data_IF_556201614279
#
_entry.id   IF_556201614279
#
_cell.length_a   1.000
_cell.length_b   1.000
_cell.length_c   1.000
_cell.angle_alpha   90.00
_cell.angle_beta   90.00
_cell.angle_gamma   90.00
#
_symmetry.space_group_name_H-M   'P 1'
#
loop_
_entity.id
_entity.type
_entity.pdbx_description
1 polymer ?
#
# COMPACT_ATOMS: atom_id res chain seq x y z
N UNK A 1 14.48 6.49 -27.17
CA UNK A 1 13.88 7.20 -26.23
C UNK A 1 14.89 8.51 -25.65
N UNK A 2 14.63 9.77 -25.92
CA UNK A 2 15.73 10.79 -25.90
C UNK A 2 16.21 10.73 -24.38
N UNK A 3 17.30 10.87 -23.88
CA UNK A 3 17.58 10.88 -22.57
C UNK A 3 16.82 12.01 -21.45
N UNK A 4 16.08 12.88 -22.34
CA UNK A 4 15.19 13.99 -21.32
C UNK A 4 14.12 13.00 -20.88
N UNK A 5 13.33 12.41 -21.70
CA UNK A 5 12.79 11.25 -21.40
C UNK A 5 12.38 10.13 -20.06
N UNK A 6 13.53 9.73 -20.16
CA UNK A 6 14.13 8.53 -19.25
C UNK A 6 14.44 9.06 -17.77
N UNK A 7 14.99 10.75 -17.53
CA UNK A 7 15.02 11.28 -16.64
C UNK A 7 13.67 11.81 -15.92
N UNK A 8 12.66 11.78 -16.63
CA UNK A 8 11.41 12.67 -16.28
C UNK A 8 10.57 11.36 -15.49
N UNK A 9 10.18 9.99 -16.58
CA UNK A 9 10.06 8.92 -16.31
C UNK A 9 10.59 8.39 -15.06
N UNK A 10 12.04 8.35 -14.76
CA UNK A 10 12.73 7.90 -13.55
C UNK A 10 11.93 8.52 -12.38
N UNK A 11 12.00 9.68 -12.65
CA UNK A 11 11.46 10.86 -11.71
C UNK A 11 10.16 10.10 -11.24
N UNK A 12 8.63 10.40 -11.85
CA UNK A 12 7.93 10.26 -11.99
C UNK A 12 7.05 8.43 -11.18
N UNK A 13 7.97 8.01 -11.61
CA UNK A 13 8.31 6.19 -11.15
C UNK A 13 8.47 6.41 -9.74
N UNK A 14 9.53 6.87 -9.29
CA UNK A 14 10.12 7.32 -8.03
C UNK A 14 9.46 7.84 -7.04
N UNK A 15 8.33 9.06 -7.33
CA UNK A 15 7.60 9.85 -6.69
C UNK A 15 6.68 8.61 -6.48
N UNK A 16 6.03 8.44 -7.21
CA UNK A 16 5.02 7.10 -6.79
C UNK A 16 5.30 6.10 -5.93
N UNK A 17 6.24 5.41 -6.52
CA UNK A 17 6.75 4.27 -5.26
C UNK A 17 6.79 4.99 -3.66
N UNK A 18 7.21 5.84 -3.31
CA UNK A 18 7.41 6.74 -2.09
C UNK A 18 5.93 6.94 -2.01
N UNK A 19 4.90 7.26 -2.61
CA UNK A 19 3.26 7.14 -2.51
C UNK A 19 2.58 6.01 -2.05
N UNK A 20 2.89 4.89 -2.52
CA UNK A 20 2.56 3.82 -2.48
C UNK A 20 3.51 3.50 -0.98
N UNK A 21 4.34 3.46 -0.89
CA UNK A 21 5.03 3.14 0.30
C UNK A 21 4.42 3.92 1.67
N UNK A 22 3.99 5.05 1.05
CA UNK A 22 3.48 5.87 2.20
C UNK A 22 2.45 5.75 2.75
N UNK A 23 1.34 5.24 1.30
CA UNK A 23 -0.22 4.53 2.10
C UNK A 23 0.19 2.84 2.53
N UNK A 24 0.58 2.25 2.30
CA UNK A 24 1.33 1.16 2.78
C UNK A 24 1.82 1.52 4.50
N UNK A 25 2.88 2.23 4.83
CA UNK A 25 2.08 2.90 6.32
C UNK A 25 0.99 3.32 7.10
N UNK A 26 0.42 3.82 6.11
CA UNK A 26 -0.82 5.27 6.57
C UNK A 26 -1.73 3.16 6.89
N UNK A 27 -2.06 2.68 6.51
CA UNK A 27 -2.96 1.54 6.16
C UNK A 27 -2.13 0.19 7.35
N UNK A 28 -1.07 0.42 7.58
CA UNK A 28 -0.56 -0.19 9.10
C UNK A 28 -1.19 0.26 10.68
N UNK A 29 -0.94 1.65 10.23
CA UNK A 29 -1.43 2.42 10.81
C UNK A 29 -2.52 2.32 11.41
N UNK A 30 -3.43 1.84 10.36
CA UNK A 30 -5.06 2.07 10.32
C UNK A 30 -5.45 0.17 10.75
N UNK A 31 -4.54 -0.32 10.70
CA UNK A 31 -4.38 -1.81 11.68
C UNK A 31 -4.00 -1.75 13.41
N UNK A 32 -3.07 -0.85 13.57
CA UNK A 32 -2.80 0.05 14.85
C UNK A 32 -4.21 -0.40 15.48
N UNK A 33 -4.47 1.22 14.87
CA UNK A 33 -5.87 1.50 14.92
C UNK A 33 -7.06 1.19 15.55
N UNK A 34 -7.23 0.41 14.51
CA UNK A 34 -8.51 -1.03 14.56
C UNK A 34 -7.75 -1.89 16.02
N UNK A 35 -6.60 -2.54 16.22
CA UNK A 35 -6.35 -3.36 17.32
C UNK A 35 -6.27 -2.34 18.82
N UNK A 36 -6.37 -1.39 18.44
CA UNK A 36 -6.06 -0.38 20.27
C UNK A 36 -7.81 -0.07 19.99
N UNK A 37 -8.65 -0.10 19.46
CA UNK A 37 -10.04 0.53 19.26
C UNK A 37 -11.05 -0.24 18.74
N UNK A 38 -11.34 -1.64 18.13
CA UNK A 38 -12.15 -1.99 17.74
C UNK A 38 -13.14 -1.51 17.12
N UNK A 39 -13.33 -1.26 15.71
CA UNK A 39 -14.55 -0.80 15.16
C UNK A 39 -15.55 -2.32 14.95
N UNK A 40 -16.81 -1.71 15.48
CA UNK A 40 -18.02 -2.47 15.75
C UNK A 40 -19.03 -2.45 14.62
N UNK A 41 -19.79 -3.15 14.77
CA UNK A 41 -21.04 -3.00 13.06
C UNK A 41 -21.78 -2.16 13.85
N UNK A 42 -22.48 -1.17 12.93
CA UNK A 42 -23.08 -1.55 11.79
C UNK A 42 -21.74 -0.50 11.15
N UNK A 43 -20.98 -1.08 10.10
CA UNK A 43 -20.29 -0.59 9.34
C UNK A 43 -20.77 0.52 7.94
N UNK A 44 -20.16 1.14 7.79
CA UNK A 44 -20.62 2.49 6.95
C UNK A 44 -20.04 2.61 5.37
N UNK A 45 -20.26 2.80 4.29
CA UNK A 45 -19.74 3.05 2.98
C UNK A 45 -20.09 1.98 2.44
N UNK A 46 -19.57 1.91 0.52
CA UNK A 46 -19.56 1.09 -0.13
C UNK A 46 -18.81 -0.07 -0.45
N UNK A 47 -17.90 -0.28 0.70
CA UNK A 47 -16.90 -1.52 1.15
C UNK A 47 -17.33 -2.03 2.00
N UNK A 48 -18.03 -1.41 2.70
CA UNK A 48 -18.76 -1.63 4.29
C UNK A 48 -19.03 -3.55 4.27
N UNK A 49 -19.55 -4.10 3.00
CA UNK A 49 -19.59 -5.32 3.16
C UNK A 49 -18.47 -6.15 3.24
N UNK A 50 -17.45 -5.81 2.81
CA UNK A 50 -15.83 -6.49 2.94
C UNK A 50 -15.89 -6.13 4.50
N UNK A 51 -15.68 -5.54 5.27
CA UNK A 51 -15.42 -5.20 6.65
C UNK A 51 -16.51 -6.41 7.13
N UNK A 52 -17.99 -5.95 7.04
CA UNK A 52 -18.46 -6.97 7.63
C UNK A 52 -18.58 -8.59 7.59
N UNK A 53 -17.91 -8.62 6.22
CA UNK A 53 -17.44 -10.75 6.01
C UNK A 53 -16.46 -10.64 7.00
N UNK A 54 -15.84 -10.06 6.57
CA UNK A 54 -14.32 -9.95 7.64
C UNK A 54 -14.60 -9.98 9.03
N UNK A 55 -15.08 -9.54 9.47
CA UNK A 55 -15.64 -9.17 10.85
C UNK A 55 -16.44 -10.87 11.26
N UNK A 56 -17.20 -11.20 10.20
CA UNK A 56 -18.78 -12.49 10.58
C UNK A 56 -17.21 -13.77 10.31
N UNK A 57 -16.32 -13.59 9.71
CA UNK A 57 -15.23 -14.74 9.86
C UNK A 57 -14.23 -14.44 11.20
N UNK A 58 -14.37 -13.85 11.44
CA UNK A 58 -12.81 -13.38 12.76
C UNK A 58 -12.73 -12.55 13.54
N UNK A 59 -14.16 -11.86 13.79
CA UNK A 59 -14.15 -10.70 14.55
C UNK A 59 -13.84 -9.02 14.50
N UNK A 60 -13.29 -8.26 15.30
CA UNK A 60 -12.42 -7.38 15.29
C UNK A 60 -10.83 -7.64 14.62
N UNK A 61 -10.45 -8.91 15.13
CA UNK A 61 -8.97 -9.29 14.23
C UNK A 61 -9.22 -9.21 12.66
N UNK A 62 -10.72 -9.82 12.12
CA UNK A 62 -10.71 -9.90 10.77
C UNK A 62 -10.26 -8.93 10.03
N UNK A 63 -10.73 -7.45 10.78
CA UNK A 63 -10.88 -5.96 10.15
C UNK A 63 -9.11 -5.72 10.51
N UNK A 64 -8.33 -5.99 11.37
CA UNK A 64 -7.37 -5.55 11.70
C UNK A 64 -6.14 -6.77 10.28
N UNK A 65 -6.83 -7.99 9.89
CA UNK A 65 -6.34 -8.90 8.99
C UNK A 65 -6.55 -7.79 7.68
N UNK A 66 -7.63 -7.27 6.99
CA UNK A 66 -8.21 -6.64 5.73
C UNK A 66 -7.11 -5.19 6.03
N UNK A 67 -6.94 -4.60 7.38
CA UNK A 67 -5.41 -3.53 6.49
C UNK A 67 -4.54 -3.94 6.69
N UNK A 68 -3.97 -5.24 7.06
CA UNK A 68 -2.51 -5.97 6.30
C UNK A 68 -3.02 -6.27 5.16
N UNK A 69 -3.43 -6.82 4.58
CA UNK A 69 -3.75 -7.73 3.27
C UNK A 69 -3.45 -6.58 2.37
N UNK A 70 -4.16 -4.73 2.60
CA UNK A 70 -4.38 -3.79 2.11
C UNK A 70 -2.96 -3.44 1.86
N UNK A 71 -2.36 -2.92 2.93
CA UNK A 71 -0.78 -2.88 3.49
C UNK A 71 0.46 -3.85 2.69
N UNK A 72 -0.25 -5.24 2.44
CA UNK A 72 0.76 -5.91 2.17
C UNK A 72 0.70 -5.82 0.25
N UNK A 73 -0.44 -5.73 0.00
CA UNK A 73 -1.13 -5.25 -1.46
C UNK A 73 -0.04 -3.53 -2.00
N UNK A 74 -0.36 -2.99 -1.62
CA UNK A 74 0.78 -1.64 -1.43
C UNK A 74 2.21 -1.56 -1.68
N UNK A 75 2.83 -2.55 -0.38
CA UNK A 75 4.05 -2.61 -0.96
C UNK A 75 4.24 -4.03 -2.01
N UNK A 76 3.58 -5.06 -2.19
CA UNK A 76 3.93 -5.75 -3.43
C UNK A 76 3.65 -4.60 -4.74
N UNK A 77 2.67 -4.18 -5.01
CA UNK A 77 2.56 -3.10 -6.25
C UNK A 77 3.71 -2.21 -6.59
N UNK A 78 4.42 -1.29 -5.35
CA UNK A 78 5.44 -0.51 -5.31
C UNK A 78 6.52 -1.17 -5.59
N UNK A 79 6.90 -2.73 -4.80
CA UNK A 79 7.88 -3.79 -5.11
C UNK A 79 7.72 -3.36 -6.97
N UNK A 80 6.87 -4.51 -7.68
CA UNK A 80 6.17 -4.63 -8.24
C UNK A 80 6.56 -3.60 -9.56
N UNK A 81 6.14 -2.22 -9.33
CA UNK A 81 6.59 -0.85 -10.46
C UNK A 81 7.94 -0.84 -10.18
N UNK A 82 8.75 -0.62 -8.83
CA UNK A 82 9.80 -0.52 -9.07
C UNK A 82 11.06 -1.78 -10.07
N UNK A 83 10.44 -2.57 -9.75
CA UNK A 83 11.36 -3.74 -10.66
C UNK A 83 11.30 -3.58 -12.27
N UNK A 84 10.32 -2.90 -12.63
CA UNK A 84 10.02 -2.80 -14.20
C UNK A 84 9.91 -1.32 -14.89
N UNK A 85 10.65 -0.61 -13.87
CA UNK A 85 10.96 0.69 -13.99
C UNK A 85 12.83 0.84 -14.64
N UNK A 86 12.79 1.02 -15.68
CA UNK A 86 14.50 1.45 -16.12
C UNK A 86 15.15 1.84 -15.15
N UNK A 87 16.28 2.12 -14.85
CA UNK A 87 16.80 2.21 -13.98
C UNK A 87 18.16 3.04 -14.92
N UNK A 88 18.20 4.40 -13.99
CA UNK A 88 19.60 5.38 -14.80
C UNK A 88 20.95 4.90 -14.37
N UNK A 89 21.89 4.84 -14.66
CA UNK A 89 23.18 4.17 -14.41
C UNK A 89 24.03 4.86 -13.26
N UNK A 90 23.64 5.77 -13.00
CA UNK A 90 24.21 6.70 -11.72
C UNK A 90 23.58 6.11 -10.65
N UNK A 91 22.66 5.20 -10.32
CA UNK A 91 22.33 4.53 -9.22
C UNK A 91 22.64 3.52 -8.72
N UNK A 92 24.25 3.57 -9.34
CA UNK A 92 25.04 2.26 -8.88
C UNK A 92 25.61 2.72 -7.24
N UNK A 93 25.55 3.39 -6.23
CA UNK A 93 25.90 3.42 -4.82
C UNK A 93 24.82 2.60 -3.76
N UNK A 94 23.91 1.83 -4.75
CA UNK A 94 22.83 0.76 -3.85
C UNK A 94 22.78 -0.52 -4.07
N UNK A 95 24.19 -0.83 -4.84
CA UNK A 95 24.41 -2.02 -5.01
C UNK A 95 25.49 -2.90 -2.94
#
# INVERSE_FOLDING_TARGET
MKPVEIKTGAQETRWFVRLLAGLALLTVIGAVREWAEPSLPPFKGRLAWIAELAFALAGSYGIIVLWLFAAIALVLSAKFVWRHTPRVPTDKWLW
#
